data_IF_954196131430
#
_entry.id   IF_954196131430
#
_cell.length_a   1.000
_cell.length_b   1.000
_cell.length_c   1.000
_cell.angle_alpha   90.00
_cell.angle_beta   90.00
_cell.angle_gamma   90.00
#
_symmetry.space_group_name_H-M   'P 1'
#
loop_
_entity.id
_entity.type
_entity.pdbx_description
1 polymer ?
#
# COMPACT_ATOMS: atom_id res chain seq x y z
N UNK A 1 33.73 33.63 -0.92
CA UNK A 1 33.42 33.74 0.93
C UNK A 1 33.65 34.69 0.95
N UNK A 2 32.34 35.70 1.59
CA UNK A 2 32.88 37.16 2.16
C UNK A 2 32.87 37.21 3.55
N UNK A 3 34.10 38.07 3.78
CA UNK A 3 34.77 38.03 5.41
C UNK A 3 33.43 38.95 5.82
N UNK A 4 32.41 38.47 7.06
CA UNK A 4 31.84 39.50 7.60
C UNK A 4 32.34 40.24 8.08
N UNK A 5 31.58 41.92 7.91
CA UNK A 5 32.08 43.27 7.67
C UNK A 5 32.92 43.02 9.39
N UNK A 6 32.04 42.48 10.44
CA UNK A 6 32.53 42.97 11.58
C UNK A 6 34.21 42.30 11.97
N UNK A 7 33.88 41.37 11.24
CA UNK A 7 35.60 40.67 10.96
C UNK A 7 36.20 41.53 10.69
N UNK A 8 36.26 42.27 9.69
CA UNK A 8 36.93 43.28 8.87
C UNK A 8 37.50 44.22 9.36
N UNK A 9 36.33 44.50 10.40
CA UNK A 9 36.73 45.67 11.72
C UNK A 9 37.35 45.40 12.64
N UNK A 10 37.33 43.98 13.55
CA UNK A 10 38.23 43.86 14.28
C UNK A 10 39.42 43.34 14.04
N UNK A 11 39.97 43.13 12.54
CA UNK A 11 41.25 42.44 12.06
C UNK A 11 42.22 43.79 11.53
N UNK A 12 40.75 44.89 11.39
CA UNK A 12 41.83 46.52 11.26
C UNK A 12 42.16 46.93 12.75
N UNK A 13 41.59 46.98 13.50
CA UNK A 13 41.49 47.28 14.91
C UNK A 13 43.29 46.57 15.80
N UNK A 14 42.89 44.87 15.72
CA UNK A 14 44.15 44.55 15.32
C UNK A 14 45.24 44.71 15.06
N UNK A 15 45.18 45.16 14.11
CA UNK A 15 46.93 45.34 12.89
C UNK A 15 47.13 47.06 13.57
N UNK A 16 45.84 48.00 14.10
CA UNK A 16 46.37 49.23 14.55
C UNK A 16 46.82 49.03 15.77
N UNK A 17 46.61 48.08 17.08
CA UNK A 17 47.06 47.67 18.00
C UNK A 17 48.46 47.08 18.19
N UNK A 18 48.92 46.04 17.02
CA UNK A 18 50.08 45.90 16.84
C UNK A 18 50.87 46.84 16.49
N UNK A 19 50.48 47.55 15.49
CA UNK A 19 51.60 49.15 15.02
C UNK A 19 51.74 49.82 16.20
N UNK A 20 50.76 50.33 17.08
CA UNK A 20 51.09 50.90 17.93
C UNK A 20 51.66 50.93 19.33
N UNK A 21 51.62 49.06 19.60
CA UNK A 21 52.53 48.27 20.24
C UNK A 21 54.02 48.12 19.83
N UNK A 22 54.24 47.76 18.56
CA UNK A 22 55.77 48.56 17.65
C UNK A 22 56.27 49.86 18.43
N UNK A 23 55.59 50.62 17.70
CA UNK A 23 55.95 51.85 17.82
C UNK A 23 56.21 52.40 19.52
N UNK A 24 55.51 51.94 20.26
CA UNK A 24 55.81 52.33 21.86
C UNK A 24 57.00 51.46 22.42
N UNK A 25 57.38 49.82 21.60
CA UNK A 25 58.59 48.70 21.79
C UNK A 25 59.87 49.88 21.30
N UNK A 26 59.62 50.70 20.14
CA UNK A 26 60.52 51.68 19.72
C UNK A 26 61.14 52.63 20.39
N UNK A 27 60.21 53.09 21.33
CA UNK A 27 60.72 54.15 21.92
C UNK A 27 60.86 54.37 23.73
N UNK A 28 60.58 52.74 24.04
CA UNK A 28 60.98 52.30 25.53
C UNK A 28 62.44 51.97 25.55
N UNK A 29 63.24 53.17 26.56
CA UNK A 29 64.47 52.44 26.96
C UNK A 29 64.96 51.03 28.03
N UNK A 30 64.21 50.72 28.44
CA UNK A 30 63.81 49.41 28.67
C UNK A 30 63.00 48.38 27.92
N UNK A 31 63.36 47.02 27.32
CA UNK A 31 62.60 46.38 25.93
C UNK A 31 62.36 45.90 26.48
N UNK A 32 62.40 45.04 27.61
CA UNK A 32 62.21 43.38 28.46
C UNK A 32 60.53 43.37 28.62
N UNK A 33 59.86 45.22 29.23
CA UNK A 33 58.32 44.76 29.73
C UNK A 33 57.48 44.49 28.20
N UNK A 34 57.61 45.33 26.62
CA UNK A 34 57.34 45.52 25.87
C UNK A 34 56.96 44.74 25.22
N UNK A 35 58.27 43.75 25.26
CA UNK A 35 58.21 42.44 24.93
C UNK A 35 57.22 41.05 25.37
N UNK A 36 57.33 41.36 26.30
CA UNK A 36 56.23 40.45 27.66
C UNK A 36 54.61 40.55 27.03
N UNK A 37 54.82 42.34 26.93
CA UNK A 37 52.77 42.72 26.84
C UNK A 37 52.48 42.27 25.49
N UNK A 38 53.92 42.28 24.26
CA UNK A 38 53.49 42.00 23.05
C UNK A 38 52.94 40.16 22.61
N UNK A 39 53.92 39.76 23.10
CA UNK A 39 53.98 38.16 23.44
C UNK A 39 52.54 37.82 24.47
N UNK A 40 52.34 38.33 25.18
CA UNK A 40 50.65 38.42 25.87
C UNK A 40 49.73 38.11 25.20
N UNK A 41 49.38 39.70 24.52
CA UNK A 41 48.95 40.19 23.47
C UNK A 41 48.26 39.13 22.07
N UNK A 42 49.65 38.48 21.67
CA UNK A 42 49.66 37.54 20.61
C UNK A 42 49.22 36.47 20.74
N UNK A 43 49.57 36.10 21.84
CA UNK A 43 48.91 34.36 22.62
C UNK A 43 47.36 34.60 23.01
N UNK A 44 47.13 35.67 23.64
CA UNK A 44 45.39 35.70 24.05
C UNK A 44 44.82 35.92 22.33
N UNK A 45 45.07 36.45 21.27
CA UNK A 45 44.79 36.70 19.99
C UNK A 45 44.74 35.38 19.71
N UNK A 46 45.59 34.79 19.47
CA UNK A 46 45.66 33.51 18.88
C UNK A 46 44.98 32.33 19.77
N UNK A 47 44.55 31.95 20.92
CA UNK A 47 43.77 31.41 21.71
C UNK A 47 42.36 31.68 21.33
N UNK A 48 42.05 33.08 21.33
CA UNK A 48 40.48 33.79 20.61
C UNK A 48 39.74 32.99 19.36
N UNK A 49 40.97 33.09 18.59
CA UNK A 49 40.65 32.73 17.17
C UNK A 49 40.55 31.38 16.98
N UNK A 50 41.10 30.60 17.53
CA UNK A 50 41.34 29.52 17.95
C UNK A 50 40.33 28.18 18.25
N UNK A 51 39.46 29.22 19.13
CA UNK A 51 38.24 28.68 19.91
C UNK A 51 37.08 29.24 19.03
N UNK A 52 36.84 30.59 18.41
CA UNK A 52 35.71 30.92 17.58
C UNK A 52 36.05 30.29 16.46
N UNK A 53 36.70 29.49 16.27
CA UNK A 53 37.16 29.16 14.73
C UNK A 53 36.56 26.98 14.73
N UNK A 54 36.81 26.86 16.18
CA UNK A 54 36.42 25.65 16.86
C UNK A 54 35.20 25.50 16.83
N UNK A 55 34.13 26.62 17.26
CA UNK A 55 32.84 26.39 17.41
C UNK A 55 31.71 26.98 16.16
N UNK A 56 32.83 27.48 15.20
CA UNK A 56 32.24 27.71 13.71
C UNK A 56 32.34 26.60 13.21
N UNK A 57 33.06 25.61 13.56
CA UNK A 57 33.43 24.80 12.51
C UNK A 57 32.68 23.22 13.21
N UNK A 58 31.93 23.29 14.80
CA UNK A 58 31.51 22.92 15.20
C UNK A 58 29.67 22.95 14.80
N UNK A 59 29.38 24.20 14.53
CA UNK A 59 28.14 24.44 14.47
C UNK A 59 28.03 24.33 12.78
N UNK A 60 28.79 24.04 12.02
CA UNK A 60 28.78 24.20 10.67
C UNK A 60 28.66 22.03 10.36
N UNK A 61 29.36 21.56 11.20
CA UNK A 61 29.17 20.05 11.71
C UNK A 61 27.97 19.47 11.92
N UNK A 62 27.34 20.39 12.46
CA UNK A 62 25.52 19.81 13.65
C UNK A 62 24.99 20.21 12.30
N UNK A 63 24.80 21.09 11.74
CA UNK A 63 23.72 21.72 10.55
C UNK A 63 23.81 20.73 9.58
N UNK A 64 25.23 20.40 9.00
CA UNK A 64 25.30 19.27 8.55
C UNK A 64 24.69 17.56 8.58
N UNK A 65 24.88 17.35 9.63
CA UNK A 65 24.10 15.96 10.58
C UNK A 65 22.77 16.16 10.47
N UNK A 66 22.07 17.28 11.09
CA UNK A 66 20.68 17.71 10.84
C UNK A 66 20.47 17.40 9.89
N UNK A 67 20.81 17.87 8.55
CA UNK A 67 20.53 18.33 7.05
C UNK A 67 20.15 16.74 6.39
N UNK A 68 21.30 15.81 6.55
CA UNK A 68 21.58 14.58 6.27
C UNK A 68 20.40 13.82 7.11
N UNK A 69 19.78 13.66 8.61
CA UNK A 69 18.92 13.34 9.31
C UNK A 69 17.45 14.01 8.23
N UNK A 70 17.21 15.53 8.33
CA UNK A 70 16.55 15.79 7.70
C UNK A 70 16.12 15.44 6.26
N UNK A 71 16.94 15.01 4.77
CA UNK A 71 16.95 14.39 3.74
C UNK A 71 16.60 12.98 3.87
N UNK A 72 17.17 12.27 4.90
CA UNK A 72 16.51 10.39 5.13
C UNK A 72 15.47 10.93 6.09
N UNK A 73 14.46 12.19 6.75
CA UNK A 73 13.26 11.60 6.80
C UNK A 73 12.42 11.56 5.78
N UNK A 74 13.06 12.96 4.92
CA UNK A 74 11.95 13.64 3.38
C UNK A 74 11.95 12.35 2.87
N UNK A 75 12.75 11.10 2.45
CA UNK A 75 12.66 10.04 1.94
C UNK A 75 11.84 8.65 2.43
N UNK A 76 11.40 9.15 3.59
CA UNK A 76 10.34 8.31 4.26
C UNK A 76 9.05 8.42 4.33
N UNK A 77 8.17 7.84 3.05
CA UNK A 77 6.99 8.04 3.27
C UNK A 77 6.13 6.89 4.03
N UNK A 78 5.10 7.86 5.49
CA UNK A 78 4.59 7.03 6.34
C UNK A 78 3.21 7.00 5.76
N UNK A 79 3.17 5.54 5.54
CA UNK A 79 1.33 5.37 5.72
C UNK A 79 1.12 4.86 6.56
N UNK A 80 -0.29 6.13 6.71
CA UNK A 80 -0.64 5.41 8.31
C UNK A 80 -2.39 4.26 8.03
N UNK A 81 -1.81 3.39 7.96
CA UNK A 81 -3.16 2.14 7.94
C UNK A 81 -4.43 2.00 8.78
N UNK A 82 -5.37 3.06 8.96
CA UNK A 82 -6.46 3.19 10.03
C UNK A 82 -7.03 1.82 9.60
N UNK A 83 -7.09 1.11 10.88
CA UNK A 83 -7.89 -0.20 10.98
C UNK A 83 -8.63 0.03 11.25
N UNK A 84 -10.02 -0.38 11.55
CA UNK A 84 -11.51 -0.15 12.03
C UNK A 84 -12.08 -0.26 13.62
N UNK A 85 -10.43 -1.09 14.01
CA UNK A 85 -10.69 -1.09 15.69
C UNK A 85 -9.12 -1.45 15.96
N UNK A 86 -8.85 -0.24 16.75
CA UNK A 86 -8.22 0.31 17.55
C UNK A 86 -6.54 -0.13 17.60
N UNK A 87 -5.79 -0.34 16.49
CA UNK A 87 -4.50 -1.21 16.91
C UNK A 87 -3.92 0.14 15.06
N UNK A 88 -2.83 1.29 15.12
CA UNK A 88 -2.67 1.97 13.85
C UNK A 88 -1.39 1.03 13.95
N UNK A 89 -0.91 0.80 12.87
CA UNK A 89 0.24 -0.06 12.73
C UNK A 89 1.36 1.06 12.13
N UNK A 90 2.06 1.55 12.34
CA UNK A 90 2.84 2.51 11.58
C UNK A 90 3.19 1.90 10.11
N UNK A 91 3.72 1.53 9.32
CA UNK A 91 4.68 1.29 8.11
C UNK A 91 5.53 2.36 8.19
N UNK A 92 6.76 2.09 8.17
CA UNK A 92 7.52 2.78 7.35
C UNK A 92 8.33 2.36 6.11
N UNK A 93 7.78 3.16 5.16
CA UNK A 93 8.28 2.31 3.66
C UNK A 93 9.32 3.44 3.34
N UNK A 94 10.64 2.84 2.84
CA UNK A 94 11.59 3.57 1.91
C UNK A 94 11.56 3.45 1.06
N UNK A 95 11.73 5.10 0.19
CA UNK A 95 11.20 5.19 -0.79
C UNK A 95 12.40 4.03 -2.20
N UNK A 96 13.45 3.98 -2.04
CA UNK A 96 14.45 2.67 -2.47
C UNK A 96 13.79 0.96 -2.43
N UNK A 97 12.97 0.90 -1.84
CA UNK A 97 12.11 0.28 -1.97
C UNK A 97 11.02 -0.53 -3.20
N UNK A 98 10.42 0.51 -3.30
CA UNK A 98 9.19 0.63 -3.95
C UNK A 98 8.98 0.48 -5.79
N UNK A 99 8.54 -0.57 -6.43
CA UNK A 99 9.20 -0.99 -7.42
C UNK A 99 7.40 -0.27 -7.93
N UNK A 100 6.60 0.66 -8.78
CA UNK A 100 5.21 0.42 -9.58
C UNK A 100 5.57 -0.27 -10.76
N UNK A 101 4.88 -1.62 -10.47
CA UNK A 101 5.02 -2.29 -11.17
C UNK A 101 3.49 -2.63 -12.13
N UNK A 102 3.03 -1.63 -13.50
CA UNK A 102 1.92 -1.46 -13.93
C UNK A 102 1.12 -0.30 -13.33
N UNK A 103 0.00 -0.24 -14.45
CA UNK A 103 -0.44 0.70 -13.99
C UNK A 103 -1.73 0.58 -12.65
N UNK A 104 -2.27 0.06 -12.36
CA UNK A 104 -3.29 -0.37 -11.16
C UNK A 104 -2.86 -1.67 -9.72
N UNK A 105 -1.26 -1.74 -9.68
CA UNK A 105 -0.81 -2.57 -8.65
C UNK A 105 -0.14 -1.65 -7.68
N UNK A 106 0.45 -1.49 -6.91
CA UNK A 106 1.52 -1.04 -6.26
C UNK A 106 2.11 -2.44 -4.92
N UNK A 107 2.84 -2.79 -5.62
CA UNK A 107 3.73 -3.84 -5.19
C UNK A 107 5.09 -3.40 -4.24
N UNK A 108 4.75 -3.42 -2.92
CA UNK A 108 6.18 -2.82 -2.46
C UNK A 108 6.39 -4.46 -1.58
N UNK A 109 7.80 -4.51 -1.99
CA UNK A 109 8.73 -5.50 -1.82
C UNK A 109 9.63 -5.54 -0.49
N UNK A 110 9.68 -6.22 0.32
CA UNK A 110 10.60 -6.32 1.81
C UNK A 110 11.72 -6.87 1.07
N UNK A 111 12.78 -6.49 2.13
CA UNK A 111 13.72 -7.63 1.93
C UNK A 111 13.52 -8.85 2.72
N UNK A 112 14.09 -9.57 2.00
CA UNK A 112 13.87 -11.11 2.23
C UNK A 112 12.80 -11.63 1.34
N UNK A 113 12.26 -11.22 0.13
CA UNK A 113 11.50 -11.53 -0.70
C UNK A 113 10.01 -11.33 -0.45
N UNK A 114 9.50 -10.97 0.82
CA UNK A 114 7.51 -10.31 0.96
C UNK A 114 7.47 -9.45 0.26
N UNK A 115 6.20 -9.45 0.04
CA UNK A 115 5.95 -8.88 -0.71
C UNK A 115 4.48 -8.68 -0.12
N UNK A 116 4.24 -7.06 -0.31
CA UNK A 116 2.68 -6.35 -0.32
C UNK A 116 1.88 -6.07 -1.50
N UNK A 117 1.11 -6.62 -1.80
CA UNK A 117 0.17 -5.69 -3.37
C UNK A 117 -0.54 -5.39 -2.82
N UNK A 118 -0.62 -3.68 -2.80
CA UNK A 118 -1.85 -2.88 -2.53
C UNK A 118 -2.76 -2.89 -3.77
N UNK A 119 -3.35 -3.26 -4.72
CA UNK A 119 -4.37 -3.21 -5.48
C UNK A 119 -4.59 -1.74 -5.81
N UNK A 120 -5.57 -1.33 -5.95
CA UNK A 120 -6.97 -0.24 -6.37
C UNK A 120 -8.13 -1.50 -5.90
N UNK A 121 -8.35 -1.02 -4.27
CA UNK A 121 -10.28 -1.65 -4.55
C UNK A 121 -10.72 -0.83 -5.30
N UNK A 122 -10.69 -1.76 -6.80
CA UNK A 122 -11.81 -1.11 -7.53
C UNK A 122 -13.54 -1.07 -7.17
N UNK A 123 -14.16 -0.15 -6.75
CA UNK A 123 -15.25 -0.34 -6.21
C UNK A 123 -16.09 -0.90 -7.96
N UNK A 124 -16.51 -2.11 -7.34
CA UNK A 124 -17.90 -2.44 -9.23
C UNK A 124 -18.93 -1.34 -9.18
N UNK A 125 -19.05 -1.38 -10.16
CA UNK A 125 -19.87 -0.59 -11.05
C UNK A 125 -21.14 -1.35 -10.97
N UNK A 126 -21.42 -2.42 -10.56
CA UNK A 126 -22.44 -3.21 -9.58
C UNK A 126 -22.48 -4.15 -8.57
N UNK A 127 -22.87 -3.96 -7.82
CA UNK A 127 -22.65 -5.25 -6.48
C UNK A 127 -24.65 -5.34 -6.06
N UNK A 128 -24.59 -6.59 -6.59
CA UNK A 128 -26.16 -7.21 -6.89
C UNK A 128 -26.65 -8.40 -5.52
N UNK A 129 -27.32 -8.75 -5.25
CA UNK A 129 -27.78 -9.61 -3.88
C UNK A 129 -28.97 -9.84 -4.73
N UNK A 130 -29.10 -11.35 -5.01
CA UNK A 130 -29.88 -12.47 -5.66
C UNK A 130 -30.49 -13.61 -4.53
N UNK A 131 -31.42 -14.22 -4.55
CA UNK A 131 -31.33 -15.40 -3.70
C UNK A 131 -32.20 -16.76 -4.32
N UNK A 132 -31.41 -17.95 -4.77
CA UNK A 132 -31.50 -18.65 -5.78
C UNK A 132 -31.36 -20.18 -5.26
N UNK A 133 -32.78 -21.15 -5.42
CA UNK A 133 -33.54 -21.68 -5.47
C UNK A 133 -33.48 -23.19 -5.66
N UNK A 134 -34.22 -22.36 -7.50
CA UNK A 134 -33.97 -23.59 -8.33
C UNK A 134 -33.47 -22.20 -9.45
N UNK A 135 -34.66 -21.81 -10.75
CA UNK A 135 -34.21 -21.35 -11.62
C UNK A 135 -34.42 -19.55 -11.73
N UNK A 136 -33.31 -18.99 -12.43
CA UNK A 136 -33.74 -17.32 -11.79
C UNK A 136 -32.97 -16.47 -12.63
N UNK A 137 -33.62 -16.43 -13.71
CA UNK A 137 -32.97 -14.96 -14.38
C UNK A 137 -33.05 -13.78 -13.57
N UNK A 138 -31.63 -13.34 -13.42
CA UNK A 138 -31.28 -11.83 -12.58
C UNK A 138 -31.62 -10.67 -13.33
N UNK A 139 -31.61 -10.87 -14.72
CA UNK A 139 -31.83 -9.34 -15.46
C UNK A 139 -30.40 -8.69 -15.28
N UNK A 140 -29.05 -9.09 -14.61
CA UNK A 140 -28.29 -8.09 -14.46
C UNK A 140 -27.60 -8.48 -15.54
N UNK A 141 -26.92 -7.00 -16.51
CA UNK A 141 -26.61 -6.85 -17.87
C UNK A 141 -25.20 -7.32 -17.35
N UNK A 142 -24.37 -7.92 -18.13
CA UNK A 142 -22.95 -8.21 -18.61
C UNK A 142 -23.09 -7.95 -19.89
N UNK A 143 -21.48 -6.94 -20.35
CA UNK A 143 -21.26 -6.65 -21.60
C UNK A 143 -19.70 -7.62 -21.59
N UNK A 144 -19.09 -7.85 -22.88
CA UNK A 144 -18.17 -8.19 -23.08
C UNK A 144 -16.76 -7.65 -22.68
N UNK A 145 -15.97 -8.32 -21.89
CA UNK A 145 -14.75 -7.88 -21.34
C UNK A 145 -15.20 -7.23 -19.69
N UNK A 146 -16.76 -7.57 -19.14
CA UNK A 146 -16.75 -6.95 -17.86
C UNK A 146 -16.26 -8.06 -16.78
N UNK A 147 -15.11 -7.63 -16.11
CA UNK A 147 -15.29 -8.95 -14.79
C UNK A 147 -16.08 -9.31 -13.91
N UNK A 148 -16.74 -10.23 -13.92
CA UNK A 148 -17.50 -11.23 -12.93
C UNK A 148 -16.96 -11.92 -11.72
N UNK A 149 -17.22 -11.18 -10.50
CA UNK A 149 -17.39 -12.27 -9.32
C UNK A 149 -18.42 -11.90 -8.77
N UNK A 150 -18.81 -13.67 -8.63
CA UNK A 150 -19.74 -14.38 -8.00
C UNK A 150 -19.17 -14.96 -6.63
N UNK A 151 -19.93 -14.66 -5.48
CA UNK A 151 -19.60 -15.34 -4.00
C UNK A 151 -21.41 -15.68 -3.67
N UNK A 152 -21.37 -16.78 -2.90
CA UNK A 152 -22.56 -17.41 -2.93
C UNK A 152 -22.24 -18.23 -1.14
N UNK A 153 -23.53 -18.14 -0.57
CA UNK A 153 -23.87 -18.41 0.66
C UNK A 153 -24.90 -19.04 1.10
N UNK A 154 -24.86 -19.72 2.12
CA UNK A 154 -26.43 -20.20 2.73
C UNK A 154 -25.99 -21.87 2.32
N UNK A 155 -27.73 -22.27 2.79
CA UNK A 155 -28.09 -23.65 2.32
C UNK A 155 -29.33 -23.48 1.69
N UNK A 156 -29.37 -24.96 0.71
CA UNK A 156 -30.75 -25.46 0.51
C UNK A 156 -31.24 -26.91 0.93
N UNK A 157 -32.08 -27.31 0.58
CA UNK A 157 -32.72 -28.80 0.69
C UNK A 157 -33.00 -29.52 -0.51
N UNK A 158 -32.61 -30.59 -0.64
CA UNK A 158 -32.85 -30.75 -2.02
C UNK A 158 -33.26 -32.62 -2.41
N UNK A 159 -34.61 -32.13 -1.13
CA UNK A 159 -35.31 -33.03 -0.85
C UNK A 159 -34.69 -34.39 -0.03
N UNK A 160 -35.66 -35.41 0.55
CA UNK A 160 -35.13 -36.00 1.69
C UNK A 160 -34.51 -36.88 1.57
N UNK A 161 -33.45 -37.65 0.80
CA UNK A 161 -32.66 -38.38 0.74
C UNK A 161 -31.42 -37.77 0.37
N UNK A 162 -31.28 -36.78 -0.31
CA UNK A 162 -29.80 -35.94 -0.64
C UNK A 162 -30.05 -34.88 0.98
N UNK A 163 -30.78 -34.48 1.23
CA UNK A 163 -31.27 -33.17 2.31
C UNK A 163 -30.58 -31.75 2.24
N UNK A 164 -29.55 -31.24 2.96
CA UNK A 164 -29.03 -30.20 2.80
C UNK A 164 -27.48 -30.17 2.08
N UNK A 165 -27.45 -28.94 0.76
CA UNK A 165 -26.61 -28.84 -0.07
C UNK A 165 -26.02 -26.80 0.11
N UNK A 166 -24.89 -26.98 0.60
CA UNK A 166 -24.70 -25.47 0.19
C UNK A 166 -23.88 -24.86 -1.05
N UNK A 167 -23.69 -24.29 -2.04
CA UNK A 167 -23.64 -23.53 -3.18
C UNK A 167 -22.33 -24.40 -4.10
N UNK A 168 -21.50 -25.26 -3.33
CA UNK A 168 -20.74 -26.60 -4.20
C UNK A 168 -21.22 -27.55 -4.51
N UNK A 169 -22.01 -27.67 -4.36
CA UNK A 169 -22.88 -28.71 -3.85
C UNK A 169 -22.80 -30.44 -3.50
N UNK A 170 -22.95 -31.71 -3.87
CA UNK A 170 -22.59 -32.51 -3.03
C UNK A 170 -22.12 -33.45 -4.61
N UNK A 171 -20.88 -34.66 -4.29
CA UNK A 171 -20.34 -35.01 -4.87
C UNK A 171 -21.94 -36.68 -4.80
N UNK A 172 -22.22 -36.73 -3.47
CA UNK A 172 -23.29 -38.26 -3.32
C UNK A 172 -24.20 -38.18 -2.58
N UNK A 173 -25.21 -39.05 -2.57
CA UNK A 173 -26.64 -38.50 -1.34
C UNK A 173 -25.56 -39.97 -0.57
N UNK A 174 -27.27 -39.95 0.84
CA UNK A 174 -27.31 -40.73 1.70
C UNK A 174 -26.40 -42.53 1.21
N UNK A 175 -25.49 -43.15 1.82
CA UNK A 175 -25.07 -43.94 1.07
C UNK A 175 -24.01 -44.55 -0.09
N UNK A 176 -23.52 -43.34 -0.39
CA UNK A 176 -23.43 -42.92 -1.62
C UNK A 176 -23.36 -43.28 -2.77
N UNK A 177 -24.56 -43.55 -3.30
CA UNK A 177 -25.55 -43.32 -4.05
C UNK A 177 -24.74 -42.31 -5.02
N UNK A 178 -24.84 -42.73 -6.62
CA UNK A 178 -24.64 -41.33 -7.51
C UNK A 178 -25.87 -40.21 -7.62
N UNK A 179 -25.61 -39.01 -7.57
CA UNK A 179 -26.39 -38.28 -7.86
C UNK A 179 -26.72 -37.59 -9.25
N UNK A 180 -25.72 -38.31 -10.47
CA UNK A 180 -25.43 -37.65 -11.98
C UNK A 180 -26.54 -37.44 -12.67
N UNK A 181 -27.54 -38.87 -12.52
CA UNK A 181 -28.52 -39.12 -13.32
C UNK A 181 -29.89 -37.94 -12.75
N UNK A 182 -29.66 -37.34 -11.20
CA UNK A 182 -30.82 -36.23 -10.77
C UNK A 182 -29.80 -34.94 -11.25
N UNK A 183 -29.28 -34.28 -12.12
CA UNK A 183 -28.61 -33.36 -12.40
C UNK A 183 -28.81 -33.03 -13.85
N UNK A 184 -29.14 -31.53 -13.54
CA UNK A 184 -29.32 -30.76 -14.69
C UNK A 184 -28.05 -31.00 -15.92
N UNK A 185 -26.75 -30.95 -15.58
CA UNK A 185 -25.68 -31.19 -15.88
C UNK A 185 -25.00 -32.40 -15.43
N UNK A 186 -24.95 -33.64 -15.77
CA UNK A 186 -24.55 -35.06 -15.01
C UNK A 186 -23.13 -34.59 -14.68
N UNK A 187 -22.41 -34.10 -15.33
CA UNK A 187 -20.78 -33.95 -14.67
C UNK A 187 -20.64 -32.86 -13.90
N UNK A 188 -21.61 -32.65 -13.50
CA UNK A 188 -21.58 -31.42 -12.40
C UNK A 188 -21.59 -31.70 -10.77
N UNK A 189 -21.35 -31.08 -9.32
CA UNK A 189 -22.24 -31.65 -8.67
C UNK A 189 -23.40 -31.37 -8.42
N UNK A 190 -24.25 -31.99 -7.54
CA UNK A 190 -25.80 -31.84 -7.42
C UNK A 190 -25.49 -31.66 -6.62
N UNK A 191 -26.88 -30.10 -6.57
CA UNK A 191 -27.08 -28.69 -5.91
C UNK A 191 -26.44 -28.27 -6.22
N UNK A 192 -25.47 -28.00 -7.34
CA UNK A 192 -24.51 -26.89 -7.27
C UNK A 192 -24.96 -25.53 -7.75
N UNK A 193 -24.81 -25.04 -7.51
CA UNK A 193 -24.90 -23.22 -8.23
C UNK A 193 -24.10 -23.31 -9.31
N UNK A 194 -24.92 -23.20 -10.65
CA UNK A 194 -24.96 -22.49 -11.58
C UNK A 194 -24.96 -21.48 -12.05
N UNK A 195 -24.24 -20.83 -13.25
CA UNK A 195 -24.75 -20.08 -13.74
C UNK A 195 -24.73 -19.86 -15.22
N UNK A 196 -25.04 -19.24 -16.16
CA UNK A 196 -24.82 -18.77 -17.69
C UNK A 196 -24.97 -17.85 -17.98
N UNK A 197 -24.75 -16.90 -19.34
CA UNK A 197 -25.39 -15.37 -19.76
C UNK A 197 -26.50 -15.82 -20.57
N UNK A 198 -27.72 -15.00 -20.87
CA UNK A 198 -28.54 -15.74 -21.68
C UNK A 198 -28.47 -16.23 -23.33
N UNK A 199 -26.91 -15.70 -23.83
CA UNK A 199 -27.00 -16.23 -24.89
C UNK A 199 -26.38 -17.48 -25.24
N UNK A 200 -26.29 -17.80 -23.90
CA UNK A 200 -25.08 -19.13 -23.78
C UNK A 200 -25.98 -20.55 -23.68
N UNK A 201 -25.50 -21.52 -24.16
CA UNK A 201 -26.76 -22.79 -24.31
C UNK A 201 -25.91 -23.84 -23.04
N UNK A 202 -24.89 -23.24 -22.64
CA UNK A 202 -24.12 -24.54 -21.92
C UNK A 202 -24.49 -24.01 -20.35
N UNK A 203 -24.25 -24.58 -19.45
CA UNK A 203 -24.01 -24.37 -17.79
C UNK A 203 -22.46 -24.31 -17.31
N UNK A 204 -22.52 -23.44 -16.36
CA UNK A 204 -20.84 -23.51 -15.81
C UNK A 204 -21.44 -23.60 -13.89
N UNK A 205 -20.41 -24.56 -13.58
CA UNK A 205 -20.88 -24.39 -12.14
C UNK A 205 -20.11 -23.49 -11.38
N UNK A 206 -20.66 -22.81 -10.71
CA UNK A 206 -19.93 -21.23 -10.13
C UNK A 206 -19.65 -21.45 -8.40
N UNK A 207 -20.22 -22.83 -7.38
CA UNK A 207 -20.02 -23.18 -5.92
C UNK A 207 -20.55 -21.83 -5.20
N UNK A 208 -19.14 -21.50 -4.87
CA UNK A 208 -19.02 -20.75 -3.84
C UNK A 208 -18.78 -19.30 -3.91
N UNK A 209 -17.35 -19.55 -4.39
CA UNK A 209 -16.51 -18.35 -5.45
C UNK A 209 -16.39 -18.42 -7.02
N UNK A 210 -16.90 -17.71 -7.73
CA UNK A 210 -16.43 -17.85 -8.81
C UNK A 210 -15.85 -16.45 -9.43
N UNK A 211 -14.92 -16.51 -10.58
CA UNK A 211 -14.65 -15.16 -11.32
C UNK A 211 -14.53 -15.29 -12.47
N UNK A 212 -15.07 -14.94 -13.49
CA UNK A 212 -14.97 -14.39 -15.20
C UNK A 212 -14.43 -13.09 -15.65
N UNK A 213 -13.86 -13.23 -16.84
CA UNK A 213 -14.35 -12.24 -17.73
C UNK A 213 -15.38 -12.44 -18.97
N UNK A 214 -16.34 -11.55 -19.05
CA UNK A 214 -17.37 -11.74 -20.30
C UNK A 214 -17.04 -11.93 -21.60
N UNK A 215 -17.09 -13.24 -22.16
CA UNK A 215 -16.76 -13.30 -23.72
C UNK A 215 -17.29 -12.73 -24.64
N UNK A 216 -18.88 -12.42 -24.38
CA UNK A 216 -19.84 -12.02 -24.88
C UNK A 216 -20.92 -11.13 -24.23
N UNK A 217 -21.98 -10.62 -24.23
CA UNK A 217 -22.74 -9.64 -24.11
C UNK A 217 -23.94 -10.74 -23.77
N UNK A 218 -24.95 -10.44 -22.23
CA UNK A 218 -26.04 -10.81 -21.95
C UNK A 218 -26.44 -10.66 -20.65
N UNK A 219 -27.49 -11.49 -20.16
CA UNK A 219 -28.00 -10.99 -19.03
C UNK A 219 -27.95 -12.33 -18.23
N UNK A 220 -26.92 -12.29 -16.60
CA UNK A 220 -26.85 -13.64 -15.67
C UNK A 220 -27.98 -14.27 -15.85
N UNK A 221 -27.94 -15.51 -15.31
CA UNK A 221 -28.56 -16.36 -15.33
C UNK A 221 -28.47 -17.55 -14.72
N UNK A 222 -29.01 -18.21 -13.23
CA UNK A 222 -28.63 -18.83 -12.33
C UNK A 222 -29.67 -20.17 -12.28
N UNK A 223 -28.73 -21.19 -12.40
CA UNK A 223 -30.00 -22.75 -11.51
C UNK A 223 -28.72 -23.20 -10.68
N UNK A 224 -29.65 -23.71 -10.40
CA UNK A 224 -29.74 -25.09 -9.21
C UNK A 224 -29.40 -26.46 -10.15
N UNK A 225 -28.01 -27.02 -10.23
CA UNK A 225 -27.99 -28.73 -10.45
C UNK A 225 -28.63 -29.59 -10.33
N UNK A 226 -30.10 -29.54 -10.39
CA UNK A 226 -31.14 -30.62 -9.87
C UNK A 226 -32.37 -30.65 -10.74
N UNK A 227 -32.72 -31.85 -11.32
CA UNK A 227 -33.66 -31.80 -12.15
C UNK A 227 -35.03 -31.71 -11.50
N UNK A 228 -35.01 -32.10 -9.81
CA UNK A 228 -35.99 -32.38 -9.43
C UNK A 228 -36.67 -30.68 -8.74
N UNK A 229 -36.71 -29.44 -8.97
CA UNK A 229 -36.76 -28.18 -8.78
C UNK A 229 -37.97 -27.89 -7.38
N UNK A 230 -38.49 -28.33 -8.13
CA UNK A 230 -40.16 -28.64 -7.38
C UNK A 230 -40.03 -28.92 -5.40
N UNK A 231 -39.24 -29.71 -5.13
CA UNK A 231 -38.61 -30.23 -3.47
C UNK A 231 -37.85 -29.50 -2.76
N UNK A 232 -37.24 -28.36 -3.71
CA UNK A 232 -36.24 -27.36 -2.88
C UNK A 232 -36.74 -26.20 -2.56
N UNK A 233 -36.27 -26.37 -1.07
CA UNK A 233 -36.49 -25.42 0.14
C UNK A 233 -34.82 -25.04 0.51
N UNK A 234 -35.27 -23.27 0.88
CA UNK A 234 -34.30 -22.44 1.19
C UNK A 234 -33.76 -21.78 -0.07
N UNK A 235 -32.43 -20.94 0.17
CA UNK A 235 -32.27 -20.20 -0.79
C UNK A 235 -30.53 -20.21 -0.98
N UNK A 236 -29.63 -20.20 -1.72
CA UNK A 236 -28.54 -19.52 -2.10
C UNK A 236 -28.60 -18.07 -1.77
N UNK A 237 -28.05 -17.32 -1.08
CA UNK A 237 -27.57 -15.85 -0.77
C UNK A 237 -26.08 -15.56 -2.20
N UNK A 238 -26.81 -15.59 -3.36
CA UNK A 238 -26.00 -15.19 -4.49
C UNK A 238 -25.74 -13.24 -4.37
N UNK A 239 -23.68 -13.04 -4.60
CA UNK A 239 -23.54 -11.59 -4.45
C UNK A 239 -22.93 -11.43 -5.47
N UNK A 240 -23.20 -10.64 -6.85
CA UNK A 240 -22.74 -10.52 -7.78
C UNK A 240 -22.05 -9.09 -7.95
N UNK A 241 -20.60 -9.24 -8.59
CA UNK A 241 -20.16 -7.68 -8.26
C UNK A 241 -19.47 -7.61 -9.72
N UNK A 242 -20.00 -6.50 -10.63
CA UNK A 242 -19.15 -6.11 -12.04
C UNK A 242 -18.52 -5.18 -11.77
N UNK A 243 -17.47 -5.34 -12.83
CA UNK A 243 -16.42 -4.23 -13.15
C UNK A 243 -15.94 -4.35 -14.28
N UNK A 244 -16.57 -2.89 -15.24
CA UNK A 244 -16.65 -2.75 -16.63
C UNK A 244 -15.46 -2.55 -17.00
N UNK A 245 -15.06 -3.34 -17.94
CA UNK A 245 -13.88 -3.04 -19.38
C UNK A 245 -13.14 -1.72 -18.97
N UNK A 246 -12.08 -1.83 -18.86
CA UNK A 246 -10.81 -0.84 -19.20
C UNK A 246 -11.21 -0.27 -20.37
N UNK A 247 -11.85 0.56 -20.70
CA UNK A 247 -11.46 1.20 -22.26
C UNK A 247 -10.59 2.23 -22.33
N UNK A 248 -9.53 1.15 -23.29
CA UNK A 248 -8.11 1.99 -23.64
C UNK A 248 -8.45 3.03 -24.86
#
# INVERSE_FOLDING_TARGET
MSIPVDWLIFIISSIACIFLSIRWYKKSDDKTEPAIALIGFITTFVLFFFNEYNADRKTQELITINKRQMDVLQDTLLLQIKHNDSLTKQLEIYRNQTSVQGNDNVVIQGNYGSQIQIGRNEKPDLEEVVYVNSFLNSDIPVIKGDKINITATGSISVGPVVGHSGPNGKESGVGSFSLEDYNIVPAYRHAALMYKLSEEDEWTECGDNFSFEADKDGSLIFQINDNAQSNNSGAYKVTVKKYKASRF
#
